data_IF_985693422725
#
_entry.id   IF_985693422725
#
_cell.length_a   1.000
_cell.length_b   1.000
_cell.length_c   1.000
_cell.angle_alpha   90.00
_cell.angle_beta   90.00
_cell.angle_gamma   90.00
#
_symmetry.space_group_name_H-M   'P 1'
#
loop_
_entity.id
_entity.type
_entity.pdbx_description
1 polymer ?
#
# COMPACT_ATOMS: atom_id res chain seq x y z
N UNK A 1 -0.96 11.58 -22.21
CA UNK A 1 -1.55 11.05 -21.07
C UNK A 1 -0.66 10.69 -20.16
N UNK A 2 -1.13 10.96 -18.79
CA UNK A 2 0.02 10.12 -17.26
C UNK A 2 -0.79 8.98 -17.35
N UNK A 3 0.18 8.56 -17.38
CA UNK A 3 0.68 6.99 -17.15
C UNK A 3 0.12 6.38 -15.69
N UNK A 4 -0.55 6.43 -15.13
CA UNK A 4 -1.00 6.14 -13.77
C UNK A 4 -1.49 4.83 -13.89
N UNK A 5 -1.60 4.01 -15.07
CA UNK A 5 -2.18 2.80 -15.01
C UNK A 5 -1.26 1.89 -15.78
N UNK A 6 -0.67 0.33 -15.72
CA UNK A 6 0.35 0.21 -16.37
C UNK A 6 -0.43 -0.91 -18.03
N UNK A 7 -0.18 -1.61 -18.77
CA UNK A 7 -0.32 -2.39 -20.06
C UNK A 7 -1.74 -3.44 -19.90
N UNK A 8 -2.03 -3.76 -18.31
CA UNK A 8 -3.13 -4.52 -17.93
C UNK A 8 -4.07 -3.68 -17.75
N UNK A 9 -3.82 -2.57 -17.24
CA UNK A 9 -4.82 -1.57 -16.95
C UNK A 9 -4.91 -1.37 -15.00
N UNK A 10 -4.17 -2.14 -14.54
CA UNK A 10 -3.86 -2.05 -12.65
C UNK A 10 -2.85 -0.66 -12.78
N UNK A 11 -3.44 -0.10 -11.01
CA UNK A 11 -2.93 1.38 -10.94
C UNK A 11 -1.31 1.18 -10.73
N UNK A 12 -0.60 1.79 -11.23
CA UNK A 12 0.88 1.85 -10.79
C UNK A 12 1.04 2.82 -9.94
N UNK A 13 1.67 2.21 -8.86
CA UNK A 13 1.81 2.46 -7.52
C UNK A 13 3.24 3.95 -7.43
N UNK A 14 3.28 4.93 -8.34
CA UNK A 14 4.29 5.71 -8.72
C UNK A 14 3.81 6.47 -7.27
N UNK A 15 5.30 7.37 -6.84
CA UNK A 15 5.04 8.33 -5.93
C UNK A 15 4.02 9.12 -5.70
N UNK A 16 3.94 9.74 -7.31
CA UNK A 16 2.79 11.11 -7.15
C UNK A 16 1.43 10.01 -6.82
N UNK A 17 0.55 8.88 -7.39
CA UNK A 17 -0.64 8.54 -7.09
C UNK A 17 -0.59 7.69 -5.61
N UNK A 18 0.77 7.55 -5.36
CA UNK A 18 0.55 6.87 -3.49
C UNK A 18 0.90 8.56 -2.78
N UNK A 19 1.21 9.64 -3.43
CA UNK A 19 1.22 10.84 -2.36
C UNK A 19 -0.28 11.83 -2.98
N UNK A 20 -1.08 11.02 -3.96
CA UNK A 20 -2.53 11.80 -4.18
C UNK A 20 -3.15 10.79 -3.13
N UNK A 21 -3.49 9.62 -3.16
CA UNK A 21 -4.11 8.25 -2.62
C UNK A 21 -3.82 8.70 -1.39
N UNK A 22 -3.01 8.94 -0.58
CA UNK A 22 -2.42 9.17 0.93
C UNK A 22 -3.94 8.87 1.83
N UNK A 23 -4.36 10.17 2.00
CA UNK A 23 -5.90 10.03 2.56
C UNK A 23 -6.53 9.11 2.82
N UNK A 24 -6.89 8.76 1.55
CA UNK A 24 -7.81 7.33 1.17
C UNK A 24 -6.83 5.67 1.64
N UNK A 25 -5.75 5.94 1.20
CA UNK A 25 -4.80 4.24 1.94
C UNK A 25 -4.56 4.97 3.52
N UNK A 26 -4.24 5.88 4.42
CA UNK A 26 -4.11 6.19 5.69
C UNK A 26 -5.63 5.91 6.21
N UNK A 27 -7.04 5.84 6.11
CA UNK A 27 -8.06 4.88 6.19
C UNK A 27 -8.58 4.11 6.10
N UNK A 28 -8.39 3.78 4.97
CA UNK A 28 -8.82 2.15 4.10
C UNK A 28 -7.98 1.12 4.84
N UNK A 29 -6.29 1.35 5.14
CA UNK A 29 -5.49 0.40 5.01
C UNK A 29 -5.13 0.52 6.43
N UNK A 30 -5.49 1.32 7.73
CA UNK A 30 -5.03 1.37 9.09
C UNK A 30 -4.58 0.59 9.27
N UNK A 31 -5.35 -0.33 9.73
CA UNK A 31 -5.31 -1.39 10.57
C UNK A 31 -3.92 -2.34 10.36
N UNK A 32 -3.75 -2.72 9.34
CA UNK A 32 -2.84 -3.47 8.57
C UNK A 32 -1.47 -3.04 8.15
N UNK A 33 -1.28 -1.52 8.60
CA UNK A 33 -0.45 -0.17 8.23
C UNK A 33 0.20 -0.61 9.66
N UNK A 34 -1.26 -0.23 10.55
CA UNK A 34 -0.74 0.07 11.95
C UNK A 34 -0.06 -1.34 12.36
N UNK A 35 -0.55 -2.93 12.09
CA UNK A 35 0.21 -4.18 12.29
C UNK A 35 1.62 -4.30 11.77
N UNK A 36 1.96 -3.93 10.76
CA UNK A 36 3.11 -3.60 9.78
C UNK A 36 4.32 -2.72 10.95
N UNK A 37 4.05 -1.59 11.49
CA UNK A 37 4.74 -0.83 12.12
C UNK A 37 5.15 -1.08 13.53
N UNK A 38 4.54 -1.85 13.93
CA UNK A 38 4.25 -2.51 15.48
C UNK A 38 5.63 -4.19 14.81
N UNK A 39 5.44 -4.86 13.86
CA UNK A 39 6.08 -5.85 14.08
C UNK A 39 7.63 -5.06 13.68
N UNK A 40 7.63 -4.45 12.43
CA UNK A 40 9.10 -3.60 12.65
C UNK A 40 9.65 -3.03 13.96
N UNK A 41 9.02 -2.18 14.70
CA UNK A 41 9.05 -1.79 15.52
C UNK A 41 10.05 -2.91 16.92
N UNK A 42 9.02 -4.33 17.06
CA UNK A 42 9.19 -5.11 17.80
C UNK A 42 10.25 -5.80 17.22
N UNK A 43 10.80 -6.00 16.22
CA UNK A 43 11.58 -6.89 15.66
C UNK A 43 12.51 -6.55 13.98
N UNK A 44 13.85 -5.87 13.95
CA UNK A 44 14.31 -5.24 13.11
C UNK A 44 14.53 -6.26 11.78
N UNK A 45 14.51 -7.53 12.25
CA UNK A 45 14.34 -8.57 10.86
C UNK A 45 13.15 -8.75 10.12
N UNK A 46 13.53 -7.87 8.96
CA UNK A 46 12.03 -7.89 7.84
C UNK A 46 11.35 -9.04 7.54
N UNK A 47 12.19 -9.94 7.45
CA UNK A 47 11.43 -11.74 7.25
C UNK A 47 10.58 -11.82 8.10
N UNK A 48 10.66 -11.24 9.16
CA UNK A 48 9.43 -11.73 9.82
C UNK A 48 7.79 -11.12 9.82
N UNK A 49 8.35 -10.33 9.48
CA UNK A 49 7.02 -8.80 8.86
C UNK A 49 6.77 -9.38 7.42
N UNK A 50 7.35 -9.93 6.35
CA UNK A 50 6.89 -9.83 5.19
C UNK A 50 5.62 -9.90 4.99
N UNK A 51 5.40 -10.99 5.65
CA UNK A 51 3.46 -11.33 5.63
C UNK A 51 2.50 -10.49 5.82
N UNK A 52 3.16 -9.24 6.68
CA UNK A 52 2.52 -8.03 6.76
C UNK A 52 2.16 -6.78 5.63
N UNK A 53 3.93 -6.59 5.37
CA UNK A 53 4.33 -6.19 4.36
C UNK A 53 3.23 -6.50 3.39
N UNK A 54 3.24 -7.76 2.52
CA UNK A 54 2.16 -8.22 1.83
C UNK A 54 0.38 -7.47 1.81
N UNK A 55 0.50 -8.19 3.08
CA UNK A 55 -1.49 -7.53 3.11
C UNK A 55 -1.41 -5.91 3.15
N UNK A 56 -0.34 -5.27 3.52
CA UNK A 56 0.17 -3.62 3.43
C UNK A 56 -0.40 -3.12 1.68
N UNK A 57 0.53 -3.64 0.91
CA UNK A 57 0.38 -3.44 -0.32
C UNK A 57 -0.55 -4.27 -0.84
N UNK A 58 -1.53 -5.16 -0.66
CA UNK A 58 -2.49 -5.44 -1.16
C UNK A 58 -3.71 -4.85 -1.17
N UNK A 59 -3.41 -4.29 0.22
CA UNK A 59 -4.74 -3.33 0.36
C UNK A 59 -4.40 -1.62 -0.24
N UNK A 60 -3.59 -1.36 0.20
CA UNK A 60 -2.98 -0.14 -1.07
C UNK A 60 -3.48 -0.43 -2.56
N UNK A 61 -3.18 -1.66 -3.20
CA UNK A 61 -3.29 -1.66 -4.93
C UNK A 61 -5.10 -1.63 -4.55
N UNK A 62 -6.13 -2.13 -3.58
CA UNK A 62 -7.74 -2.39 -4.11
C UNK A 62 -7.85 -0.88 -4.00
N UNK A 63 -7.11 -0.28 -2.81
CA UNK A 63 -7.97 1.19 -2.56
C UNK A 63 -7.28 2.35 -4.09
N UNK A 64 -6.26 1.56 -4.37
CA UNK A 64 -6.09 2.51 -5.96
C UNK A 64 -6.75 1.73 -7.21
N UNK A 65 -7.55 0.81 -7.27
CA UNK A 65 -7.84 -0.08 -7.74
C UNK A 65 -9.73 0.88 -7.62
N UNK A 66 -10.22 0.87 -6.70
CA UNK A 66 -11.44 1.88 -6.24
C UNK A 66 -11.06 3.42 -6.42
N UNK A 67 -10.57 4.02 -6.37
CA UNK A 67 -10.24 5.61 -7.27
C UNK A 67 -9.79 5.37 -8.05
N UNK A 68 -9.29 5.10 -9.37
CA UNK A 68 -9.45 4.51 -10.61
C UNK A 68 -10.96 4.67 -11.53
#
# INVERSE_FOLDING_TARGET
>A
MSGSVDAAGEPIPTSAVLMAAAKHIATGCRAVNVAFIKCEKKDPNLEKCLDKGRHVTSCVLNVLKELH
#
